data_IF_330275202433
#
_entry.id   IF_330275202433
#
_cell.length_a   1.000
_cell.length_b   1.000
_cell.length_c   1.000
_cell.angle_alpha   90.00
_cell.angle_beta   90.00
_cell.angle_gamma   90.00
#
_symmetry.space_group_name_H-M   'P 1'
#
loop_
_entity.id
_entity.type
_entity.pdbx_description
1 polymer ?
#
# COMPACT_ATOMS: atom_id res chain seq x y z
N UNK A 1 51.62 39.75 -9.91
CA UNK A 1 50.55 40.28 -10.32
C UNK A 1 49.49 39.23 -10.85
N UNK A 2 48.40 38.84 -9.76
CA UNK A 2 47.72 37.67 -10.02
C UNK A 2 46.83 37.87 -11.32
N UNK A 3 46.74 37.03 -12.28
CA UNK A 3 45.58 37.68 -13.84
C UNK A 3 43.92 38.15 -12.98
N UNK A 4 43.65 38.96 -13.82
CA UNK A 4 42.51 39.65 -13.92
C UNK A 4 41.30 38.51 -14.19
N UNK A 5 41.51 37.47 -14.79
CA UNK A 5 40.73 36.78 -15.48
C UNK A 5 39.53 35.83 -14.37
N UNK A 6 40.48 35.49 -13.05
CA UNK A 6 39.74 34.96 -12.36
C UNK A 6 39.00 35.63 -11.13
N UNK A 7 39.18 36.72 -11.01
CA UNK A 7 38.05 37.40 -10.25
C UNK A 7 36.71 37.96 -11.19
N UNK A 8 36.92 38.36 -12.66
CA UNK A 8 35.62 38.01 -13.64
C UNK A 8 34.70 37.04 -13.29
N UNK A 9 35.18 35.59 -13.45
CA UNK A 9 34.58 34.50 -13.68
C UNK A 9 34.01 34.21 -11.97
N UNK A 10 34.33 34.38 -10.93
CA UNK A 10 34.07 34.31 -9.43
C UNK A 10 32.88 35.38 -9.68
N UNK A 11 32.99 36.60 -10.00
CA UNK A 11 31.63 37.67 -10.35
C UNK A 11 30.26 36.90 -11.00
N UNK A 12 30.68 36.62 -12.20
CA UNK A 12 29.95 36.17 -13.35
C UNK A 12 28.86 34.87 -12.69
N UNK A 13 29.81 33.85 -11.27
CA UNK A 13 29.36 33.00 -10.79
C UNK A 13 27.78 33.32 -9.60
N UNK A 14 28.61 34.21 -9.15
CA UNK A 14 27.71 35.24 -8.45
C UNK A 14 26.89 35.96 -8.21
N UNK A 15 26.76 36.30 -9.71
CA UNK A 15 25.59 37.03 -10.33
C UNK A 15 24.36 35.90 -10.72
N UNK A 16 24.87 34.78 -11.35
CA UNK A 16 23.97 33.49 -11.55
C UNK A 16 23.22 33.18 -10.25
N UNK A 17 24.05 33.09 -9.10
CA UNK A 17 23.56 32.57 -8.05
C UNK A 17 22.45 33.40 -7.35
N UNK A 18 22.70 34.82 -7.77
CA UNK A 18 21.48 36.06 -7.43
C UNK A 18 20.37 36.09 -7.98
N UNK A 19 20.68 35.14 -9.54
CA UNK A 19 19.29 35.38 -10.18
C UNK A 19 18.49 34.32 -10.50
N UNK A 20 19.22 32.93 -9.37
CA UNK A 20 17.81 32.35 -9.00
C UNK A 20 17.04 32.95 -8.14
N UNK A 21 16.01 34.05 -8.73
CA UNK A 21 14.96 34.68 -7.99
C UNK A 21 14.56 33.33 -8.20
N UNK A 22 13.83 33.44 -6.73
CA UNK A 22 12.63 32.71 -6.13
C UNK A 22 11.43 32.61 -7.07
N UNK A 23 11.76 32.05 -7.98
CA UNK A 23 10.79 31.31 -8.76
C UNK A 23 9.83 30.23 -7.71
N UNK A 24 9.07 31.36 -6.98
CA UNK A 24 7.32 30.68 -6.39
C UNK A 24 6.89 29.84 -7.70
N UNK A 25 6.58 28.33 -6.95
CA UNK A 25 6.34 27.25 -7.96
C UNK A 25 5.54 27.51 -8.09
N UNK A 26 5.28 27.93 -9.48
CA UNK A 26 3.74 28.11 -9.99
C UNK A 26 2.85 27.07 -9.65
N UNK A 27 1.73 27.36 -9.28
CA UNK A 27 1.06 26.25 -8.25
C UNK A 27 -0.07 26.56 -9.59
N UNK A 28 0.95 25.66 -10.23
CA UNK A 28 0.67 25.03 -12.39
C UNK A 28 -0.45 23.85 -12.30
N UNK A 29 -1.92 23.83 -11.68
CA UNK A 29 -2.80 23.62 -12.01
C UNK A 29 -2.89 21.78 -11.19
N UNK A 30 -2.39 22.16 -10.18
CA UNK A 30 -3.00 21.04 -9.04
C UNK A 30 -4.09 20.19 -9.20
N UNK A 31 -5.14 18.82 -9.54
CA UNK A 31 -5.57 18.85 -9.70
C UNK A 31 -6.41 18.19 -8.53
N UNK A 32 -7.88 18.67 -7.78
CA UNK A 32 -7.96 18.35 -6.71
C UNK A 32 -7.90 17.46 -6.09
N UNK A 33 -7.82 15.85 -6.33
CA UNK A 33 -7.58 14.63 -6.14
C UNK A 33 -6.21 14.17 -6.04
N UNK A 34 -5.24 15.16 -6.45
CA UNK A 34 -3.51 14.85 -6.49
C UNK A 34 -3.00 14.70 -4.68
N UNK A 35 -2.27 13.71 -4.66
CA UNK A 35 -1.68 13.46 -3.72
C UNK A 35 -0.94 14.79 -2.66
N UNK A 36 -0.83 14.53 -1.72
CA UNK A 36 -0.01 15.61 -0.87
C UNK A 36 1.58 16.03 -1.45
N UNK A 37 2.01 17.16 -2.01
CA UNK A 37 3.50 16.75 -2.27
C UNK A 37 4.09 16.60 -0.75
N UNK A 38 5.65 16.86 -1.13
CA UNK A 38 6.41 16.74 0.11
C UNK A 38 6.77 17.90 0.43
N UNK A 39 6.47 19.33 -0.45
CA UNK A 39 6.19 20.30 0.45
C UNK A 39 5.17 20.84 0.97
N UNK A 40 4.09 20.37 0.75
CA UNK A 40 2.48 20.62 1.79
C UNK A 40 3.03 19.43 2.71
N UNK A 41 3.18 18.31 2.38
CA UNK A 41 3.13 17.59 3.77
C UNK A 41 4.34 18.35 4.84
N UNK A 42 5.47 19.04 4.55
CA UNK A 42 6.10 19.83 5.46
C UNK A 42 5.78 21.35 5.97
N UNK A 43 4.42 21.54 5.11
CA UNK A 43 4.19 22.64 5.82
C UNK A 43 2.81 22.33 6.66
N UNK A 44 2.36 21.02 6.65
CA UNK A 44 1.16 20.83 7.78
C UNK A 44 1.51 20.51 8.54
N UNK A 45 2.88 19.67 8.49
CA UNK A 45 4.11 19.47 9.76
C UNK A 45 4.61 20.96 10.51
N UNK A 46 4.92 21.35 9.74
CA UNK A 46 5.48 22.97 10.47
C UNK A 46 3.77 23.62 11.48
N UNK A 47 2.23 23.69 10.38
CA UNK A 47 1.37 23.77 10.72
C UNK A 47 1.03 23.12 12.90
N UNK A 48 1.15 22.04 12.28
CA UNK A 48 0.53 21.50 13.38
C UNK A 48 1.85 21.19 14.60
N UNK A 49 3.33 21.21 14.34
CA UNK A 49 4.04 21.84 15.41
C UNK A 49 3.93 22.67 15.86
N UNK A 50 3.47 23.93 15.33
CA UNK A 50 3.92 25.64 15.80
C UNK A 50 2.56 24.96 17.08
N UNK A 51 1.27 24.30 16.78
CA UNK A 51 0.40 24.65 17.89
C UNK A 51 0.20 24.12 19.19
N UNK A 52 1.15 22.46 18.52
CA UNK A 52 1.80 21.20 19.27
C UNK A 52 2.96 21.74 19.71
N UNK A 53 3.82 22.33 20.12
CA UNK A 53 5.45 22.12 20.11
C UNK A 53 5.87 21.13 20.68
N UNK A 54 7.03 20.52 20.31
CA UNK A 54 7.52 19.62 21.13
C UNK A 54 8.65 20.01 22.47
N UNK A 55 8.05 19.72 23.56
CA UNK A 55 8.93 20.17 24.72
C UNK A 55 9.96 19.06 25.29
N UNK A 56 11.19 19.46 25.03
CA UNK A 56 12.02 18.24 25.55
C UNK A 56 12.08 17.79 26.65
N UNK A 57 11.84 19.40 27.93
CA UNK A 57 12.19 19.38 29.11
C UNK A 57 10.83 18.46 30.01
N UNK A 58 9.53 18.10 28.98
CA UNK A 58 8.69 17.61 29.40
C UNK A 58 8.04 15.56 28.65
N UNK A 59 9.03 15.17 28.04
CA UNK A 59 8.69 14.61 27.30
C UNK A 59 7.25 14.39 26.17
N UNK A 60 6.78 15.26 25.83
CA UNK A 60 5.38 15.18 25.37
C UNK A 60 5.56 15.35 24.21
N UNK A 61 6.18 14.80 22.98
CA UNK A 61 6.54 14.85 21.79
C UNK A 61 4.94 14.44 21.11
N UNK A 62 4.85 15.27 19.90
CA UNK A 62 3.70 14.62 19.32
C UNK A 62 4.54 14.24 18.04
N UNK A 63 4.17 12.82 17.47
CA UNK A 63 4.09 11.79 16.95
C UNK A 63 2.74 12.09 15.75
N UNK A 64 2.98 11.48 14.25
CA UNK A 64 1.88 11.85 13.13
C UNK A 64 2.04 10.21 12.74
N UNK A 65 0.59 10.14 12.54
CA UNK A 65 0.19 8.37 12.33
C UNK A 65 -0.63 8.46 11.14
N UNK A 66 -1.33 9.55 10.44
CA UNK A 66 -1.42 9.48 9.62
C UNK A 66 -1.25 10.88 8.83
N UNK A 67 -0.84 11.24 7.68
CA UNK A 67 -1.12 12.77 7.25
C UNK A 67 -1.69 12.38 5.61
N UNK A 68 -2.99 12.94 4.93
CA UNK A 68 -3.49 12.42 3.97
C UNK A 68 -4.48 13.57 3.67
N UNK A 69 -4.52 13.73 2.20
CA UNK A 69 -5.66 14.29 1.63
C UNK A 69 -6.66 14.59 2.11
N UNK A 70 -7.94 15.29 2.58
CA UNK A 70 -9.01 15.06 2.92
C UNK A 70 -9.86 15.76 2.19
N UNK A 71 -10.92 14.38 1.55
CA UNK A 71 -10.61 14.10 0.05
C UNK A 71 -12.05 15.34 -0.49
N UNK A 72 -12.20 16.23 -0.89
CA UNK A 72 -12.94 16.80 -1.00
C UNK A 72 -14.25 16.37 -1.64
N UNK A 73 -15.50 16.92 -1.11
CA UNK A 73 -16.67 16.44 -1.44
C UNK A 73 -17.33 16.25 -3.05
N UNK A 74 -17.68 14.84 -3.58
CA UNK A 74 -18.22 14.85 -4.39
C UNK A 74 -18.77 15.56 -5.50
N UNK A 75 -19.89 16.59 -4.85
CA UNK A 75 -20.60 17.42 -5.69
C UNK A 75 -19.52 18.36 -6.18
N UNK A 76 -18.69 19.00 -5.11
CA UNK A 76 -17.59 20.27 -5.58
C UNK A 76 -16.38 19.49 -6.56
N UNK A 77 -16.53 18.16 -6.79
CA UNK A 77 -15.52 17.72 -7.71
C UNK A 77 -15.60 17.99 -8.63
N UNK A 78 -17.66 17.49 -8.88
CA UNK A 78 -18.01 17.08 -9.92
C UNK A 78 -18.28 18.36 -10.82
N UNK A 79 -18.67 19.85 -10.05
CA UNK A 79 -19.02 21.10 -10.12
C UNK A 79 -17.66 21.48 -10.89
N UNK A 80 -16.20 21.14 -10.12
CA UNK A 80 -14.69 21.84 -10.99
C UNK A 80 -15.10 21.26 -12.23
N UNK A 81 -15.11 19.88 -12.40
CA UNK A 81 -14.71 19.15 -13.90
C UNK A 81 -15.77 19.70 -14.98
N UNK A 82 -17.14 20.35 -14.32
CA UNK A 82 -18.12 21.02 -15.30
C UNK A 82 -17.58 22.35 -16.17
N UNK A 83 -16.64 23.58 -14.72
CA UNK A 83 -15.79 24.37 -15.20
C UNK A 83 -15.04 24.34 -16.97
N UNK A 84 -15.57 25.27 -17.51
CA UNK A 84 -14.15 25.55 -18.90
C UNK A 84 -13.02 25.78 -18.46
N UNK A 85 -11.67 25.33 -19.46
CA UNK A 85 -10.71 25.24 -18.87
C UNK A 85 -10.11 26.82 -18.13
N UNK A 86 -10.39 27.79 -18.75
CA UNK A 86 -10.51 28.96 -18.22
C UNK A 86 -10.75 29.35 -16.57
N UNK A 87 -12.05 28.93 -16.05
CA UNK A 87 -12.38 28.67 -15.15
C UNK A 87 -11.91 27.84 -14.32
N UNK A 88 -11.71 26.43 -14.66
CA UNK A 88 -10.71 25.67 -13.73
C UNK A 88 -9.32 26.24 -13.56
N UNK A 89 -8.82 27.23 -14.19
CA UNK A 89 -7.38 28.00 -14.13
C UNK A 89 -8.10 29.26 -12.86
N UNK A 90 -9.11 29.74 -12.29
CA UNK A 90 -9.70 30.61 -11.44
C UNK A 90 -10.60 30.01 -10.31
N UNK A 91 -10.76 28.47 -10.54
CA UNK A 91 -11.53 28.79 -9.53
C UNK A 91 -10.51 27.39 -7.93
N UNK A 92 -10.24 27.81 -7.29
CA UNK A 92 -9.26 26.98 -6.53
C UNK A 92 -10.42 26.75 -5.47
N UNK A 93 -10.54 24.76 -5.44
CA UNK A 93 -11.00 24.07 -4.55
C UNK A 93 -9.66 24.47 -3.58
N UNK A 94 -10.58 24.55 -2.47
CA UNK A 94 -9.64 24.40 -0.52
C UNK A 94 -9.22 22.90 -0.86
N UNK A 95 -8.00 22.62 -0.99
CA UNK A 95 -7.85 21.21 -0.58
C UNK A 95 -7.08 21.37 1.27
N UNK A 96 -7.60 20.53 1.45
CA UNK A 96 -8.00 20.49 3.07
C UNK A 96 -6.91 19.21 3.66
N UNK A 97 -6.40 18.98 4.30
CA UNK A 97 -5.42 17.51 5.06
C UNK A 97 -6.14 17.17 6.36
N UNK A 98 -5.84 15.63 6.18
CA UNK A 98 -6.07 15.26 7.54
C UNK A 98 -5.17 14.79 8.01
N UNK A 99 -5.07 14.96 9.52
CA UNK A 99 -4.06 14.34 10.42
C UNK A 99 -4.73 13.89 11.54
N UNK A 100 -3.98 12.45 11.42
CA UNK A 100 -3.80 11.81 12.80
C UNK A 100 -2.54 11.70 13.59
N UNK A 101 -3.16 12.40 14.43
CA UNK A 101 -1.76 12.99 15.55
C UNK A 101 -1.40 11.93 17.10
N UNK A 102 -0.90 11.65 17.73
CA UNK A 102 -0.59 10.96 18.88
C UNK A 102 0.28 12.56 19.94
N UNK A 103 -0.55 12.76 20.83
CA UNK A 103 0.14 14.05 21.47
C UNK A 103 -0.15 13.86 23.28
N UNK A 104 0.79 14.01 24.03
CA UNK A 104 0.11 13.77 25.22
C UNK A 104 -0.59 12.87 25.80
N UNK A 105 -0.24 11.50 24.97
CA UNK A 105 -1.03 9.91 24.76
C UNK A 105 -2.56 10.05 24.49
N UNK A 106 -2.94 11.10 24.47
CA UNK A 106 -4.42 11.11 23.65
C UNK A 106 -3.81 11.25 21.59
N UNK A 107 -5.08 10.76 21.00
CA UNK A 107 -5.43 11.14 19.64
C UNK A 107 -5.75 12.08 19.08
N UNK A 108 -5.09 12.95 18.68
CA UNK A 108 -5.87 14.07 17.87
C UNK A 108 -6.21 14.42 16.53
N UNK A 109 -7.34 14.45 16.39
CA UNK A 109 -7.55 14.62 14.71
C UNK A 109 -7.97 15.99 14.23
N UNK A 110 -7.20 15.93 13.56
CA UNK A 110 -6.71 17.68 12.82
C UNK A 110 -6.84 17.86 10.83
N UNK A 111 -7.79 18.90 10.99
CA UNK A 111 -8.04 19.11 9.40
C UNK A 111 -7.23 20.64 9.41
N UNK A 112 -6.29 20.23 8.57
CA UNK A 112 -5.42 21.93 8.29
C UNK A 112 -5.62 22.32 6.68
N UNK A 113 -6.46 23.73 6.72
CA UNK A 113 -6.31 23.97 5.49
C UNK A 113 -5.06 24.71 4.45
N UNK A 114 -5.04 24.53 3.51
CA UNK A 114 -4.03 24.35 2.69
C UNK A 114 -3.57 25.70 1.98
N UNK A 115 -4.63 26.18 2.07
CA UNK A 115 -4.56 27.38 1.26
C UNK A 115 -4.46 28.99 2.35
N UNK A 116 -5.57 28.86 3.58
CA UNK A 116 -5.61 29.34 4.71
C UNK A 116 -3.80 29.20 5.30
N UNK A 117 -3.22 28.61 5.18
CA UNK A 117 -2.18 27.51 5.95
C UNK A 117 -2.57 27.55 7.61
N UNK A 118 -3.58 27.04 8.17
CA UNK A 118 -4.53 27.10 9.25
C UNK A 118 -5.19 25.93 9.83
N UNK A 119 -5.27 25.46 10.98
CA UNK A 119 -5.93 24.64 11.42
C UNK A 119 -7.70 24.87 11.31
N UNK A 120 -8.02 24.32 10.77
CA UNK A 120 -9.61 24.84 10.50
C UNK A 120 -10.50 23.68 12.07
N UNK A 121 -10.38 22.65 12.27
CA UNK A 121 -10.61 21.33 13.31
C UNK A 121 -9.61 21.53 14.36
N UNK A 122 -9.44 20.56 15.73
CA UNK A 122 -8.42 20.15 16.00
C UNK A 122 -9.06 19.34 17.56
N UNK A 123 -9.50 17.97 17.13
CA UNK A 123 -10.58 17.46 18.08
C UNK A 123 -9.44 16.18 18.91
N UNK A 124 -10.16 16.08 20.00
CA UNK A 124 -9.72 14.40 20.67
C UNK A 124 -10.27 13.35 20.36
N UNK A 125 -9.76 12.51 20.00
CA UNK A 125 -10.53 11.53 19.28
C UNK A 125 -10.80 10.44 20.84
N UNK A 126 -11.98 10.51 21.18
CA UNK A 126 -12.35 9.73 22.09
C UNK A 126 -13.20 8.53 21.87
N UNK A 127 -13.17 7.63 20.73
CA UNK A 127 -14.10 6.27 20.34
C UNK A 127 -13.09 5.19 20.60
N UNK A 128 -13.15 4.27 20.29
CA UNK A 128 -12.78 2.73 20.60
C UNK A 128 -11.54 2.79 19.33
N UNK A 129 -10.67 1.88 19.49
CA UNK A 129 -9.51 1.83 18.60
C UNK A 129 -8.39 2.96 18.74
N UNK A 130 -7.92 2.71 17.67
CA UNK A 130 -5.88 3.48 17.93
C UNK A 130 -5.76 3.99 16.20
N UNK A 131 -4.89 5.20 15.80
CA UNK A 131 -4.67 5.48 14.34
C UNK A 131 -3.59 4.57 14.64
N UNK A 132 -2.95 4.51 12.83
CA UNK A 132 -2.35 3.01 12.41
C UNK A 132 -0.78 3.21 13.55
N UNK A 133 0.21 2.39 13.23
CA UNK A 133 1.21 2.44 14.05
C UNK A 133 2.38 3.23 12.84
N UNK A 134 3.11 4.04 13.46
CA UNK A 134 4.51 4.53 12.75
C UNK A 134 5.51 3.57 13.17
N UNK A 135 6.62 3.84 12.32
CA UNK A 135 8.20 3.17 12.26
C UNK A 135 8.62 3.00 13.28
N UNK A 136 8.71 4.31 13.81
CA UNK A 136 9.60 5.08 14.79
C UNK A 136 9.36 4.19 16.40
N UNK A 137 7.86 4.06 16.57
CA UNK A 137 7.56 3.76 17.60
C UNK A 137 7.50 2.26 18.01
N UNK A 138 7.55 1.97 16.71
CA UNK A 138 7.43 0.10 16.32
C UNK A 138 8.91 -0.22 16.58
N UNK A 139 9.75 0.45 16.36
CA UNK A 139 11.37 0.58 16.49
C UNK A 139 11.83 0.33 17.71
N UNK A 140 11.32 1.37 18.49
CA UNK A 140 11.32 1.79 19.56
C UNK A 140 10.79 0.94 21.06
N UNK A 141 10.22 0.37 20.70
CA UNK A 141 9.17 -1.04 21.25
C UNK A 141 9.60 -2.51 20.92
N UNK A 142 10.40 -2.41 19.60
CA UNK A 142 10.87 -3.87 19.29
C UNK A 142 12.60 -3.87 19.92
N UNK A 143 12.88 -2.91 20.67
CA UNK A 143 14.22 -2.56 21.20
C UNK A 143 14.17 -3.06 22.23
N UNK A 144 12.71 -3.09 23.19
CA UNK A 144 12.60 -3.15 24.35
C UNK A 144 13.10 -4.55 25.43
N UNK A 145 12.89 -5.48 24.45
CA UNK A 145 12.94 -7.16 24.28
C UNK A 145 14.82 -7.33 25.03
N UNK A 146 15.27 -6.34 23.92
CA UNK A 146 17.21 -6.34 23.82
C UNK A 146 17.85 -6.26 25.22
N UNK A 147 16.86 -4.86 25.95
CA UNK A 147 17.11 -4.87 27.56
C UNK A 147 16.61 -5.56 28.45
N UNK A 148 15.85 -6.80 28.37
CA UNK A 148 14.99 -6.92 29.44
C UNK A 148 15.36 -8.18 29.90
N UNK A 149 15.61 -8.64 30.93
CA UNK A 149 15.97 -9.53 31.73
C UNK A 149 15.98 -10.89 31.33
N UNK A 150 14.40 -11.29 31.47
CA UNK A 150 13.24 -12.43 31.26
C UNK A 150 13.58 -12.82 29.91
N UNK A 151 13.66 -11.74 28.94
CA UNK A 151 14.11 -12.40 27.37
C UNK A 151 15.70 -12.76 27.17
N UNK A 152 16.62 -11.94 27.80
CA UNK A 152 17.95 -12.45 27.67
C UNK A 152 18.08 -13.57 28.38
N UNK A 153 17.74 -14.12 29.47
CA UNK A 153 17.72 -15.20 29.78
C UNK A 153 17.34 -16.46 29.20
N UNK A 154 16.10 -15.81 28.58
CA UNK A 154 15.38 -16.99 27.93
C UNK A 154 16.02 -17.36 26.48
N UNK A 155 16.44 -16.28 25.71
CA UNK A 155 17.22 -16.65 24.43
C UNK A 155 18.57 -17.72 24.93
N UNK A 156 19.63 -17.00 26.38
CA UNK A 156 20.44 -17.73 26.64
C UNK A 156 20.28 -19.39 27.38
N UNK A 157 19.04 -19.41 27.56
CA UNK A 157 18.55 -20.65 28.38
C UNK A 157 18.25 -21.78 26.76
N UNK A 158 18.29 -20.66 25.12
CA UNK A 158 18.22 -21.69 24.38
C UNK A 158 19.40 -21.88 23.58
N UNK A 159 20.49 -21.41 24.29
CA UNK A 159 22.25 -21.61 23.62
C UNK A 159 21.69 -20.08 22.05
N UNK A 160 21.16 -19.91 22.13
CA UNK A 160 21.32 -19.18 20.75
C UNK A 160 22.08 -17.29 21.50
N UNK A 161 22.87 -16.97 20.16
CA UNK A 161 23.22 -15.58 20.36
C UNK A 161 22.62 -14.20 19.96
N UNK A 162 22.29 -13.61 21.06
CA UNK A 162 21.37 -12.78 20.80
C UNK A 162 21.93 -11.89 19.49
N UNK A 163 22.67 -11.36 19.37
CA UNK A 163 23.16 -10.47 18.11
C UNK A 163 22.84 -10.88 17.27
N UNK A 164 21.74 -12.37 16.90
CA UNK A 164 21.41 -13.14 15.76
C UNK A 164 19.76 -13.20 15.70
N UNK A 165 19.21 -12.33 17.03
CA UNK A 165 18.21 -11.96 17.28
C UNK A 165 17.13 -11.12 16.98
N UNK A 166 16.39 -10.77 16.19
CA UNK A 166 15.24 -9.77 15.60
C UNK A 166 13.93 -9.80 15.85
N UNK A 167 13.29 -9.28 16.37
CA UNK A 167 12.11 -9.32 16.79
C UNK A 167 10.93 -8.02 15.97
N UNK A 168 9.57 -8.79 15.58
CA UNK A 168 8.51 -8.17 14.64
C UNK A 168 7.31 -7.66 15.41
N UNK A 169 6.90 -6.79 15.36
CA UNK A 169 5.52 -6.07 15.96
C UNK A 169 4.11 -6.62 15.50
N UNK A 170 3.38 -7.21 16.12
CA UNK A 170 2.21 -7.76 15.90
C UNK A 170 0.69 -7.09 16.57
N UNK A 171 -0.04 -6.56 15.33
CA UNK A 171 -0.85 -6.12 16.37
C UNK A 171 -1.68 -6.79 17.46
N UNK A 172 -2.32 -6.46 18.09
CA UNK A 172 -3.36 -7.04 18.89
C UNK A 172 -4.77 -7.50 18.86
N UNK A 173 -5.34 -6.84 18.08
CA UNK A 173 -6.73 -6.90 18.45
C UNK A 173 -7.61 -6.54 19.30
N UNK A 174 -8.80 -6.72 19.46
CA UNK A 174 -9.58 -6.70 20.69
C UNK A 174 -10.28 -8.17 20.60
N UNK A 175 -10.30 -8.43 22.07
CA UNK A 175 -10.82 -9.74 22.42
C UNK A 175 -12.35 -9.55 23.39
N UNK A 176 -13.04 -8.88 23.43
CA UNK A 176 -14.15 -8.73 24.66
C UNK A 176 -14.16 -8.03 25.52
N UNK A 177 -12.89 -7.56 25.78
CA UNK A 177 -12.79 -6.81 26.94
C UNK A 177 -12.86 -5.35 27.10
N UNK A 178 -13.56 -4.75 27.55
CA UNK A 178 -13.95 -3.47 27.45
C UNK A 178 -13.73 -2.84 28.33
N UNK A 179 -12.89 -3.26 29.59
CA UNK A 179 -12.00 -2.01 30.70
C UNK A 179 -10.85 -1.93 30.09
N UNK A 180 -10.18 -2.63 29.53
CA UNK A 180 -8.65 -2.56 28.89
C UNK A 180 -8.70 -2.29 27.22
N UNK A 181 -9.08 -0.40 27.58
CA UNK A 181 -8.63 0.07 25.91
C UNK A 181 -6.96 0.23 26.32
N UNK A 182 -6.35 -0.41 25.87
CA UNK A 182 -4.67 -0.29 25.86
C UNK A 182 -3.95 -0.29 24.66
N UNK A 183 -3.06 0.36 23.69
CA UNK A 183 -2.63 0.30 22.68
C UNK A 183 -1.09 -0.04 22.58
N UNK A 184 -1.72 -1.53 22.38
CA UNK A 184 -0.39 -2.88 22.98
C UNK A 184 -0.16 -3.43 21.40
N UNK A 185 1.21 -3.76 21.55
CA UNK A 185 1.80 -4.55 20.30
C UNK A 185 2.08 -5.94 21.11
N UNK A 186 2.15 -6.75 20.31
CA UNK A 186 3.02 -7.96 20.75
C UNK A 186 4.40 -8.53 19.74
N UNK A 187 5.19 -9.11 20.33
CA UNK A 187 6.51 -9.14 19.69
C UNK A 187 6.62 -10.56 19.49
N UNK A 188 6.82 -11.17 18.40
CA UNK A 188 7.85 -12.31 17.96
C UNK A 188 9.09 -11.65 17.69
N UNK A 189 9.59 -13.02 18.08
CA UNK A 189 11.29 -12.76 17.76
C UNK A 189 11.86 -13.67 16.93
N UNK A 190 13.07 -13.70 16.08
CA UNK A 190 13.14 -14.84 14.99
C UNK A 190 14.75 -14.80 15.00
N UNK A 191 15.65 -16.22 14.55
CA UNK A 191 16.76 -15.96 14.29
C UNK A 191 17.33 -15.39 13.21
N UNK A 192 17.77 -14.61 12.67
CA UNK A 192 18.31 -14.24 11.53
C UNK A 192 19.97 -14.94 11.40
N UNK A 193 20.39 -15.86 12.35
CA UNK A 193 21.52 -16.23 12.00
C UNK A 193 21.65 -17.21 10.72
N UNK A 194 22.78 -16.63 9.85
CA UNK A 194 22.59 -17.67 8.53
C UNK A 194 21.98 -17.36 7.50
N UNK A 195 20.64 -17.04 7.56
CA UNK A 195 19.76 -16.69 6.22
C UNK A 195 19.14 -15.43 6.75
N UNK A 196 18.50 -14.63 5.92
CA UNK A 196 18.27 -13.13 5.49
C UNK A 196 16.25 -13.60 6.02
N UNK A 197 16.27 -15.04 6.01
CA UNK A 197 14.39 -15.76 6.42
C UNK A 197 14.21 -15.71 7.20
N UNK A 198 14.04 -14.51 8.30
CA UNK A 198 13.69 -14.99 9.21
C UNK A 198 12.24 -15.19 9.74
N UNK A 199 11.66 -15.07 9.05
CA UNK A 199 10.02 -15.57 9.07
C UNK A 199 10.18 -16.99 9.07
N UNK A 200 10.49 -17.49 8.46
CA UNK A 200 10.48 -19.39 8.90
C UNK A 200 11.93 -19.48 10.09
N UNK A 201 12.16 -19.15 10.95
CA UNK A 201 12.88 -19.09 12.03
C UNK A 201 12.38 -18.29 13.13
N UNK A 202 11.13 -18.88 14.11
CA UNK A 202 10.31 -18.38 15.51
C UNK A 202 11.13 -18.28 16.50
N UNK A 203 11.34 -17.85 17.44
CA UNK A 203 11.80 -18.24 18.77
C UNK A 203 10.41 -18.74 19.42
N UNK A 204 9.55 -19.42 18.91
CA UNK A 204 8.65 -20.38 19.54
C UNK A 204 8.60 -20.62 21.15
N UNK A 205 6.93 -19.97 21.35
CA UNK A 205 6.73 -20.14 22.79
C UNK A 205 7.02 -18.49 23.29
N UNK A 206 7.76 -17.75 22.96
CA UNK A 206 8.19 -16.94 23.84
C UNK A 206 7.08 -15.22 23.13
N UNK A 207 6.56 -14.68 24.16
CA UNK A 207 5.58 -13.82 23.57
C UNK A 207 5.75 -12.38 24.47
N UNK A 208 5.64 -11.50 24.32
CA UNK A 208 6.03 -10.50 24.81
C UNK A 208 5.28 -9.32 24.75
N UNK A 209 4.38 -8.71 25.41
CA UNK A 209 3.24 -7.62 24.91
C UNK A 209 4.17 -6.02 25.92
N UNK A 210 4.47 -5.09 24.83
CA UNK A 210 4.64 -3.54 24.66
C UNK A 210 3.13 -2.61 25.07
N UNK A 211 2.77 -2.31 25.90
CA UNK A 211 2.57 -0.77 25.89
C UNK A 211 3.13 0.23 25.40
N UNK A 212 2.46 0.82 24.22
CA UNK A 212 3.39 2.09 23.25
C UNK A 212 2.79 3.50 23.90
N UNK A 213 1.97 3.80 24.88
CA UNK A 213 1.42 4.77 25.53
C UNK A 213 2.51 4.64 26.57
N UNK A 214 3.28 3.79 27.55
CA UNK A 214 3.88 4.07 28.86
C UNK A 214 5.49 3.53 28.18
N UNK A 215 5.86 2.85 26.92
CA UNK A 215 6.93 2.56 26.02
C UNK A 215 7.39 1.19 27.08
N UNK A 216 6.82 0.23 27.39
CA UNK A 216 7.14 -0.75 28.14
C UNK A 216 6.67 -2.14 28.19
N UNK A 217 7.27 -3.07 27.92
CA UNK A 217 7.18 -4.55 28.50
C UNK A 217 6.09 -4.61 29.57
N UNK A 218 5.02 -4.71 29.31
CA UNK A 218 3.74 -5.29 30.13
C UNK A 218 3.37 -6.55 30.70
N UNK A 219 3.34 -7.35 30.00
CA UNK A 219 3.57 -9.03 30.01
C UNK A 219 4.91 -9.62 29.02
N UNK A 220 4.97 -10.50 29.68
CA UNK A 220 6.46 -11.59 29.05
C UNK A 220 5.74 -13.07 29.71
N UNK A 221 5.75 -13.90 28.34
CA UNK A 221 5.75 -15.17 28.58
C UNK A 221 6.70 -15.99 27.92
N UNK A 222 7.19 -16.81 28.23
CA UNK A 222 8.15 -18.03 27.83
C UNK A 222 7.50 -19.46 28.32
N UNK A 223 6.75 -19.91 27.28
CA UNK A 223 5.90 -21.48 27.44
C UNK A 223 7.86 -22.03 26.98
N UNK A 224 8.33 -22.56 27.74
CA UNK A 224 9.88 -23.13 27.76
C UNK A 224 9.91 -24.47 27.25
N UNK A 225 8.82 -24.97 26.09
CA UNK A 225 8.71 -25.98 25.53
C UNK A 225 9.55 -26.59 24.66
N UNK A 226 11.00 -26.59 25.02
CA UNK A 226 11.86 -26.81 24.18
C UNK A 226 12.23 -27.22 23.04
N UNK A 227 11.11 -26.22 22.37
CA UNK A 227 11.16 -26.44 20.81
C UNK A 227 12.25 -25.30 19.95
N UNK A 228 13.02 -26.60 19.59
CA UNK A 228 14.01 -25.75 18.82
C UNK A 228 13.60 -24.94 17.69
N UNK A 229 14.66 -23.90 17.40
CA UNK A 229 14.40 -23.13 15.64
C UNK A 229 14.70 -23.57 14.87
N UNK A 230 13.70 -23.82 13.85
CA UNK A 230 14.32 -24.15 12.79
C UNK A 230 15.45 -23.68 12.03
N UNK A 231 15.59 -24.91 10.93
CA UNK A 231 16.93 -24.63 10.52
C UNK A 231 16.97 -23.29 9.80
N UNK A 232 18.47 -22.85 9.68
CA UNK A 232 18.47 -22.12 8.07
C UNK A 232 18.98 -22.31 6.58
N UNK A 233 19.37 -24.03 7.06
CA UNK A 233 19.36 -25.00 5.63
C UNK A 233 18.26 -24.67 4.55
N UNK A 234 18.66 -24.33 2.90
CA UNK A 234 17.70 -24.36 2.10
C UNK A 234 16.91 -22.95 2.22
N UNK A 235 16.75 -22.38 3.56
CA UNK A 235 15.84 -20.82 3.49
C UNK A 235 15.89 -19.53 2.82
N UNK A 236 17.51 -19.48 2.07
CA UNK A 236 17.92 -18.52 1.25
C UNK A 236 17.11 -18.05 0.37
N UNK A 237 16.87 -16.92 -0.22
CA UNK A 237 16.02 -16.73 -1.57
C UNK A 237 16.66 -15.69 -2.33
N UNK A 238 17.76 -15.28 -1.65
CA UNK A 238 18.99 -14.23 -2.19
C UNK A 238 19.62 -15.04 -3.56
N UNK A 239 19.90 -14.98 -5.09
CA UNK A 239 20.42 -15.81 -5.79
C UNK A 239 22.35 -15.49 -5.63
N UNK A 240 22.62 -14.29 -4.95
CA UNK A 240 23.91 -13.87 -4.44
C UNK A 240 24.41 -15.09 -3.64
N UNK A 241 23.77 -15.59 -2.99
CA UNK A 241 24.01 -16.79 -1.51
C UNK A 241 23.39 -18.01 -1.80
N UNK A 242 22.84 -18.37 -2.78
CA UNK A 242 22.48 -19.74 -3.28
C UNK A 242 23.25 -19.99 -4.22
N UNK A 243 23.30 -21.65 -4.00
CA UNK A 243 24.53 -22.18 -4.87
C UNK A 243 23.64 -23.20 -6.03
N UNK A 244 24.83 -23.61 -7.10
CA UNK A 244 24.34 -24.61 -8.19
C UNK A 244 23.69 -25.51 -7.60
N UNK A 245 22.69 -26.57 -8.48
CA UNK A 245 22.47 -26.24 -9.65
C UNK A 245 21.22 -25.25 -9.80
N UNK A 246 21.48 -24.53 -10.80
CA UNK A 246 20.16 -23.25 -11.13
C UNK A 246 19.48 -23.66 -12.53
N UNK A 247 18.14 -23.61 -12.53
CA UNK A 247 17.40 -24.06 -13.31
C UNK A 247 15.74 -24.62 -13.42
N UNK A 248 15.25 -24.36 -14.52
CA UNK A 248 15.82 -24.54 -15.79
C UNK A 248 16.40 -22.68 -16.37
N UNK A 249 16.68 -22.83 -17.05
CA UNK A 249 17.81 -22.25 -17.85
C UNK A 249 16.62 -21.29 -18.81
N UNK A 250 15.99 -20.06 -18.41
CA UNK A 250 15.06 -19.20 -19.18
C UNK A 250 16.13 -18.22 -20.52
N UNK A 251 15.48 -18.30 -22.07
CA UNK A 251 15.95 -17.53 -22.90
C UNK A 251 15.57 -16.12 -22.67
N UNK A 252 16.71 -15.43 -22.76
CA UNK A 252 16.04 -13.79 -22.92
C UNK A 252 14.69 -12.93 -23.57
N UNK A 253 14.07 -12.42 -23.50
CA UNK A 253 13.33 -11.77 -24.56
C UNK A 253 13.39 -10.27 -24.37
N UNK A 254 13.43 -9.42 -25.29
CA UNK A 254 13.40 -7.82 -25.07
C UNK A 254 11.77 -7.25 -26.32
N UNK A 255 11.21 -6.53 -25.24
CA UNK A 255 10.18 -5.91 -25.48
C UNK A 255 10.41 -4.15 -26.02
N UNK A 256 10.05 -3.68 -26.99
CA UNK A 256 10.36 -2.29 -28.02
C UNK A 256 9.06 -1.75 -28.07
N UNK A 257 8.42 -0.55 -27.54
CA UNK A 257 7.34 -0.20 -28.53
C UNK A 257 8.73 1.52 -29.49
N UNK A 258 8.66 0.99 -30.73
CA UNK A 258 8.99 1.98 -31.26
C UNK A 258 9.07 3.64 -31.37
N UNK A 259 7.61 3.42 -31.23
CA UNK A 259 6.79 4.75 -31.35
C UNK A 259 6.71 5.45 -29.65
N UNK A 260 7.24 4.52 -28.71
CA UNK A 260 7.19 4.93 -27.31
C UNK A 260 5.68 4.42 -27.08
N UNK A 261 5.67 4.32 -25.70
CA UNK A 261 4.43 3.85 -25.02
C UNK A 261 3.21 4.61 -25.51
N UNK A 262 1.64 3.47 -25.40
CA UNK A 262 0.23 4.37 -26.18
C UNK A 262 -0.26 4.92 -24.89
N UNK A 263 0.32 5.48 -23.66
CA UNK A 263 -0.61 5.97 -23.22
C UNK A 263 0.67 7.85 -22.53
N UNK A 264 -0.51 8.65 -22.14
CA UNK A 264 0.23 10.29 -21.65
C UNK A 264 0.14 10.02 -20.10
N UNK A 265 0.70 10.90 -19.80
CA UNK A 265 0.86 11.08 -18.14
C UNK A 265 1.12 12.83 -18.48
N UNK A 266 -0.09 13.69 -17.18
CA UNK A 266 -0.68 15.00 -17.39
C UNK A 266 -0.51 15.11 -15.67
N UNK A 267 0.76 15.47 -14.65
CA UNK A 267 0.22 15.32 -13.21
C UNK A 267 0.05 13.86 -13.20
N UNK A 268 -1.28 13.95 -12.58
CA UNK A 268 -1.84 12.55 -12.01
C UNK A 268 -2.88 11.83 -12.90
N UNK A 269 -3.08 12.77 -14.22
CA UNK A 269 -3.74 12.53 -14.85
C UNK A 269 -3.65 11.41 -16.56
N UNK A 270 -3.95 10.38 -16.39
CA UNK A 270 -3.87 9.29 -17.54
C UNK A 270 -4.89 9.24 -18.34
N UNK A 271 -4.11 9.24 -19.84
CA UNK A 271 -4.60 9.07 -21.04
C UNK A 271 -4.09 7.86 -21.81
N UNK A 272 -4.97 6.94 -22.49
CA UNK A 272 -4.66 5.61 -22.82
C UNK A 272 -5.76 5.64 -23.65
N UNK A 273 -5.47 4.58 -25.33
CA UNK A 273 -6.80 4.44 -26.07
C UNK A 273 -7.95 5.81 -26.02
N UNK A 274 -9.13 4.66 -25.95
CA UNK A 274 -10.02 5.69 -25.27
C UNK A 274 -10.60 5.54 -23.75
N UNK A 275 -9.70 5.85 -22.90
CA UNK A 275 -9.78 6.02 -21.49
C UNK A 275 -9.12 7.25 -20.89
N UNK A 276 -9.51 7.86 -19.87
CA UNK A 276 -9.11 8.96 -19.25
C UNK A 276 -9.19 8.62 -18.13
N UNK A 277 -8.34 8.80 -17.00
CA UNK A 277 -8.36 8.56 -15.11
C UNK A 277 -7.29 9.34 -14.24
N UNK A 278 -7.40 9.61 -13.21
CA UNK A 278 -6.58 10.07 -12.58
C UNK A 278 -6.36 8.88 -11.45
N UNK A 279 -5.52 8.97 -11.12
CA UNK A 279 -4.37 8.41 -10.01
C UNK A 279 -3.63 9.33 -8.81
N UNK A 280 -4.78 8.96 -7.97
CA UNK A 280 -3.77 9.61 -6.78
C UNK A 280 -3.39 8.78 -5.67
N UNK A 281 -2.84 8.90 -4.75
CA UNK A 281 -2.01 8.16 -3.59
C UNK A 281 -2.23 8.63 -2.11
N UNK A 282 -2.80 7.58 -1.48
CA UNK A 282 -2.64 7.85 0.31
C UNK A 282 -1.91 7.14 1.07
N UNK A 283 -1.33 7.54 1.78
CA UNK A 283 -0.67 6.66 3.09
C UNK A 283 -0.99 5.09 3.42
N UNK A 284 -2.45 5.41 3.46
CA UNK A 284 -3.32 4.30 4.38
C UNK A 284 -3.57 3.11 3.27
N UNK A 285 -4.19 3.85 2.12
CA UNK A 285 -4.70 2.99 1.21
C UNK A 285 -4.42 2.37 0.36
N UNK A 286 -3.40 3.50 -0.31
CA UNK A 286 -2.30 3.43 -1.55
C UNK A 286 -2.24 4.10 -2.79
N UNK A 287 -2.76 3.68 -3.90
CA UNK A 287 -3.22 4.94 -5.29
C UNK A 287 -4.74 4.62 -5.21
N UNK A 288 -5.57 5.34 -5.67
CA UNK A 288 -7.00 5.45 -5.91
C UNK A 288 -7.07 6.11 -7.32
N UNK A 289 -7.88 5.15 -8.04
CA UNK A 289 -8.04 5.19 -9.31
C UNK A 289 -9.43 5.90 -9.26
N UNK A 290 -9.77 7.48 -9.97
CA UNK A 290 -10.49 8.38 -9.40
C UNK A 290 -10.94 8.62 -11.12
N UNK A 291 -12.35 9.20 -11.28
CA UNK A 291 -12.45 9.75 -12.52
C UNK A 291 -12.61 8.85 -13.74
N UNK A 292 -12.45 7.42 -13.65
CA UNK A 292 -11.88 7.11 -14.58
C UNK A 292 -13.36 6.90 -15.82
N UNK A 293 -12.97 7.31 -16.67
CA UNK A 293 -14.07 7.70 -18.33
C UNK A 293 -13.43 7.07 -19.08
N UNK A 294 -14.38 6.61 -20.16
CA UNK A 294 -14.43 5.83 -21.35
C UNK A 294 -15.29 6.87 -22.53
N UNK A 295 -14.55 6.94 -23.71
CA UNK A 295 -14.97 7.56 -24.89
C UNK A 295 -15.58 6.39 -25.49
N UNK A 296 -16.82 6.90 -26.17
CA UNK A 296 -17.46 6.22 -26.96
C UNK A 296 -17.52 6.97 -28.45
N UNK A 297 -17.19 6.35 -29.10
CA UNK A 297 -17.07 6.51 -30.53
C UNK A 297 -18.72 7.06 -31.22
N UNK A 298 -19.31 5.89 -31.15
CA UNK A 298 -20.50 5.69 -31.97
C UNK A 298 -21.65 7.23 -31.29
N UNK A 299 -21.84 7.56 -29.98
CA UNK A 299 -22.05 8.61 -29.51
C UNK A 299 -21.87 9.68 -29.13
N UNK A 300 -20.30 10.02 -29.37
CA UNK A 300 -19.22 10.82 -29.70
C UNK A 300 -18.82 11.57 -28.19
N UNK A 301 -19.59 10.65 -27.00
CA UNK A 301 -19.57 11.19 -25.79
C UNK A 301 -18.46 10.01 -24.52
N UNK A 302 -18.06 10.96 -23.56
CA UNK A 302 -17.52 9.78 -22.57
C UNK A 302 -18.55 9.95 -22.01
N UNK A 303 -18.51 8.05 -21.90
CA UNK A 303 -20.17 7.23 -21.31
C UNK A 303 -20.07 6.84 -19.76
N UNK A 304 -18.89 6.64 -18.90
CA UNK A 304 -19.01 6.45 -17.74
C UNK A 304 -17.71 7.44 -17.02
N UNK A 305 -18.53 7.43 -15.49
CA UNK A 305 -17.61 8.00 -14.67
C UNK A 305 -17.47 7.38 -13.96
N UNK A 306 -16.37 6.03 -13.22
CA UNK A 306 -16.21 5.43 -11.87
C UNK A 306 -15.60 6.97 -11.44
N UNK A 307 -15.88 6.92 -10.03
CA UNK A 307 -15.13 7.80 -9.15
C UNK A 307 -15.11 7.26 -7.74
N UNK A 308 -13.52 6.85 -7.58
CA UNK A 308 -12.98 5.94 -6.37
C UNK A 308 -12.76 4.57 -6.34
N UNK A 309 -11.88 3.85 -6.42
CA UNK A 309 -11.80 2.75 -5.73
C UNK A 309 -10.52 2.52 -4.98
N UNK A 310 -10.34 2.04 -4.12
CA UNK A 310 -8.71 1.77 -3.25
C UNK A 310 -7.89 0.59 -3.63
N UNK A 311 -6.89 0.12 -3.49
CA UNK A 311 -5.45 -0.56 -3.03
C UNK A 311 -4.22 -0.96 -3.13
N UNK A 312 -3.46 -0.05 -2.54
CA UNK A 312 -1.78 -0.37 -2.44
C UNK A 312 -1.14 -0.10 -4.07
N UNK A 313 0.12 0.64 -3.73
CA UNK A 313 1.11 1.25 -4.43
C UNK A 313 2.93 0.12 -4.87
N UNK A 314 3.37 0.22 -6.32
CA UNK A 314 2.73 1.51 -7.74
C UNK A 314 4.01 0.94 -8.77
N UNK A 315 3.37 0.69 -9.61
CA UNK A 315 4.66 0.46 -11.20
C UNK A 315 3.62 0.67 -12.44
N UNK A 316 3.42 1.00 -13.77
CA UNK A 316 3.17 1.11 -14.75
C UNK A 316 3.66 0.49 -16.05
N UNK A 317 2.82 -0.57 -16.99
CA UNK A 317 2.73 -1.08 -18.04
C UNK A 317 2.23 -1.54 -19.01
N UNK A 318 1.88 -1.20 -20.15
CA UNK A 318 1.36 -1.85 -21.05
C UNK A 318 1.89 -3.06 -21.71
N UNK A 319 0.74 -3.95 -21.77
CA UNK A 319 0.61 -5.30 -21.88
C UNK A 319 0.15 -5.57 -23.14
N UNK A 320 0.56 -6.46 -24.03
CA UNK A 320 -0.09 -6.84 -25.26
C UNK A 320 -0.50 -8.69 -25.16
N UNK A 321 -1.57 -8.29 -25.39
CA UNK A 321 -2.46 -9.89 -25.16
C UNK A 321 -3.13 -10.41 -26.37
N UNK A 322 -2.60 -11.58 -27.34
CA UNK A 322 -3.11 -11.65 -28.55
C UNK A 322 -4.56 -12.48 -27.86
N UNK A 323 -5.50 -11.82 -28.59
CA UNK A 323 -6.87 -12.23 -29.04
C UNK A 323 -7.36 -12.76 -30.03
N UNK A 324 -7.87 -14.09 -30.43
CA UNK A 324 -8.44 -14.57 -31.80
C UNK A 324 -10.12 -14.40 -31.44
N UNK A 325 -10.58 -13.52 -32.06
CA UNK A 325 -11.95 -13.73 -32.34
C UNK A 325 -12.05 -14.24 -33.55
N UNK A 326 -11.91 -15.50 -33.71
CA UNK A 326 -12.37 -16.33 -35.24
C UNK A 326 -14.36 -16.46 -35.39
N UNK A 327 -14.38 -15.41 -36.16
CA UNK A 327 -16.10 -15.53 -36.75
C UNK A 327 -15.87 -16.64 -37.73
N UNK A 328 -16.75 -17.23 -38.14
CA UNK A 328 -17.17 -18.33 -39.46
C UNK A 328 -18.49 -18.18 -39.99
N UNK A 329 -18.92 -17.87 -40.76
CA UNK A 329 -20.69 -17.69 -41.54
C UNK A 329 -20.66 -18.78 -42.44
N UNK A 330 -21.52 -19.72 -42.41
CA UNK A 330 -21.70 -20.56 -42.85
C UNK A 330 -22.60 -20.21 -44.31
N UNK A 331 -21.61 -20.35 -45.57
CA UNK A 331 -22.29 -20.09 -46.59
C UNK A 331 -21.71 -18.70 -47.68
N UNK A 332 -20.90 -18.13 -46.72
CA UNK A 332 -20.42 -16.94 -47.31
C UNK A 332 -18.68 -18.12 -47.53
N UNK A 333 -17.81 -16.75 -48.21
CA UNK A 333 -16.31 -17.43 -47.90
C UNK A 333 -15.69 -16.93 -46.64
N UNK A 334 -14.37 -17.64 -46.40
CA UNK A 334 -13.66 -17.80 -45.34
C UNK A 334 -13.26 -16.24 -44.96
N UNK A 335 -13.84 -15.88 -44.57
CA UNK A 335 -13.60 -14.26 -43.71
C UNK A 335 -13.07 -14.63 -42.44
N UNK A 336 -11.63 -14.43 -42.28
CA UNK A 336 -10.82 -14.47 -41.37
C UNK A 336 -10.78 -13.24 -41.00
N UNK A 337 -10.51 -13.14 -39.66
CA UNK A 337 -10.95 -11.92 -38.87
C UNK A 337 -9.71 -11.66 -37.47
N UNK A 338 -8.81 -10.68 -37.22
CA UNK A 338 -8.26 -11.03 -35.94
C UNK A 338 -7.93 -9.67 -35.31
N UNK A 339 -8.12 -9.09 -33.95
CA UNK A 339 -7.26 -8.25 -33.81
C UNK A 339 -6.45 -8.20 -32.66
N UNK A 340 -5.47 -7.53 -32.66
CA UNK A 340 -4.83 -7.81 -31.22
C UNK A 340 -5.47 -7.23 -30.53
N UNK A 341 -5.16 -7.52 -28.72
CA UNK A 341 -5.97 -6.60 -27.54
C UNK A 341 -4.19 -5.99 -27.60
N UNK A 342 -4.96 -4.82 -26.30
CA UNK A 342 -3.80 -3.89 -25.80
C UNK A 342 -4.14 -3.45 -24.22
N UNK A 343 -3.78 -3.71 -23.27
CA UNK A 343 -3.91 -3.48 -22.09
C UNK A 343 -3.44 -2.52 -21.30
N UNK A 344 -3.54 -1.64 -20.62
CA UNK A 344 -3.01 -0.43 -19.73
C UNK A 344 -3.19 -1.50 -18.16
N UNK A 345 -1.89 -1.44 -17.51
CA UNK A 345 -1.67 -2.27 -16.21
C UNK A 345 -1.42 -0.88 -15.62
N UNK A 346 -2.19 -0.52 -14.20
CA UNK A 346 -1.32 0.62 -13.03
C UNK A 346 -0.99 -0.81 -11.80
N UNK A 347 -0.40 -1.48 -11.90
CA UNK A 347 0.86 -2.39 -10.86
C UNK A 347 0.78 -1.38 -10.04
N UNK A 348 1.01 -2.60 -8.93
CA UNK A 348 1.28 -2.28 -7.99
C UNK A 348 2.26 -3.08 -6.75
N UNK A 349 2.84 -2.91 -5.64
CA UNK A 349 3.56 -4.15 -4.65
C UNK A 349 3.70 -3.17 -2.91
N UNK A 350 2.98 -4.19 -2.64
CA UNK A 350 2.59 -3.51 -1.13
C UNK A 350 3.51 -4.52 -0.63
N UNK A 351 4.86 -4.53 0.70
CA UNK A 351 5.18 -5.66 1.40
C UNK A 351 4.84 -5.29 2.99
N UNK A 352 3.91 -6.68 3.56
CA UNK A 352 3.90 -5.48 4.82
C UNK A 352 4.62 -7.00 6.09
N UNK A 353 5.52 -6.65 6.44
CA UNK A 353 6.28 -7.82 7.46
C UNK A 353 6.74 -8.86 6.47
N UNK A 354 5.78 -10.26 6.45
CA UNK A 354 6.09 -11.36 5.28
C UNK A 354 5.32 -11.74 4.29
N UNK A 355 4.30 -10.24 4.08
CA UNK A 355 4.04 -10.83 2.84
C UNK A 355 4.01 -9.77 1.74
N UNK A 356 3.45 -9.79 0.50
CA UNK A 356 3.99 -9.21 -0.60
C UNK A 356 2.44 -9.08 -1.39
N UNK A 357 1.57 -8.08 -1.36
CA UNK A 357 0.54 -7.87 -2.20
C UNK A 357 0.96 -7.40 -3.36
N UNK A 358 1.25 -7.90 -5.01
CA UNK A 358 1.21 -7.33 -6.35
C UNK A 358 -0.69 -7.01 -6.40
N UNK A 359 -0.27 -5.88 -6.73
CA UNK A 359 -2.17 -5.22 -6.65
C UNK A 359 -1.84 -4.84 -8.48
N UNK A 360 -3.12 -5.10 -9.06
CA UNK A 360 -3.06 -4.31 -10.74
C UNK A 360 -4.41 -4.11 -11.30
N UNK A 361 -4.41 -2.83 -11.86
CA UNK A 361 -5.27 -2.64 -12.53
C UNK A 361 -5.24 -2.72 -14.02
N UNK A 362 -6.23 -3.50 -14.10
CA UNK A 362 -6.29 -4.14 -15.79
C UNK A 362 -7.41 -2.69 -16.70
N UNK A 363 -6.62 -2.08 -17.30
CA UNK A 363 -7.90 -1.36 -18.70
C UNK A 363 -7.41 -1.84 -20.04
N UNK A 364 -8.66 -1.74 -20.75
CA UNK A 364 -9.09 -2.40 -22.04
C UNK A 364 -9.98 -1.27 -22.65
N UNK A 365 -9.66 -1.35 -23.80
CA UNK A 365 -10.06 -0.31 -25.01
C UNK A 365 -11.76 -0.88 -25.38
N UNK A 366 -12.23 -2.11 -24.86
CA UNK A 366 -13.54 -3.02 -24.62
C UNK A 366 -14.18 -2.32 -23.92
N UNK A 367 -13.90 -1.25 -22.51
CA UNK A 367 -14.38 -0.94 -21.75
C UNK A 367 -15.06 -2.23 -20.42
N UNK A 368 -13.74 -3.03 -20.60
CA UNK A 368 -13.22 -3.78 -19.34
C UNK A 368 -12.59 -2.91 -18.45
N UNK A 369 -12.65 -3.31 -17.17
CA UNK A 369 -11.79 -2.63 -15.95
C UNK A 369 -11.68 -4.02 -15.28
N UNK A 370 -10.45 -4.79 -15.45
CA UNK A 370 -10.26 -5.72 -14.76
C UNK A 370 -9.11 -5.67 -13.46
N UNK A 371 -9.22 -6.03 -12.30
CA UNK A 371 -8.34 -5.95 -10.76
C UNK A 371 -7.93 -7.30 -10.44
N UNK A 372 -6.99 -7.27 -9.90
CA UNK A 372 -6.00 -8.69 -9.62
C UNK A 372 -5.39 -8.54 -8.15
N UNK A 373 -4.99 -9.51 -7.49
CA UNK A 373 -3.83 -9.47 -6.80
C UNK A 373 -3.57 -10.54 -6.56
N UNK A 374 -2.14 -10.44 -7.02
CA UNK A 374 -1.04 -11.84 -6.84
C UNK A 374 -0.45 -11.88 -5.24
N UNK A 375 -0.51 -13.10 -4.96
CA UNK A 375 0.05 -12.99 -3.26
C UNK A 375 1.16 -13.69 -3.40
N UNK A 376 2.40 -13.19 -2.72
CA UNK A 376 3.86 -13.65 -2.60
C UNK A 376 4.58 -13.31 -1.52
N UNK A 377 5.62 -13.74 -1.20
CA UNK A 377 6.51 -13.12 0.27
C UNK A 377 6.70 -14.83 0.69
N UNK A 378 6.68 -14.48 2.39
CA UNK A 378 7.10 -15.70 2.84
C UNK A 378 6.06 -15.81 3.48
N UNK A 379 6.05 -17.55 4.18
CA UNK A 379 5.00 -18.12 5.10
C UNK A 379 5.27 -17.56 6.70
N UNK A 380 3.64 -17.12 7.10
CA UNK A 380 4.38 -16.92 8.93
C UNK A 380 4.15 -18.50 9.61
N UNK A 381 5.39 -18.86 9.77
CA UNK A 381 5.38 -19.95 10.82
C UNK A 381 6.13 -20.00 11.95
N UNK A 382 5.09 -20.91 12.31
CA UNK A 382 5.23 -21.64 13.93
C UNK A 382 6.05 -22.65 13.99
N UNK A 383 7.19 -22.41 15.14
CA UNK A 383 8.29 -23.54 15.28
C UNK A 383 7.46 -24.67 15.81
N UNK A 384 7.62 -25.88 15.36
CA UNK A 384 7.31 -27.07 16.26
C UNK A 384 8.22 -28.03 16.85
N UNK A 385 7.43 -29.20 17.45
CA UNK A 385 8.68 -30.34 17.82
C UNK A 385 8.54 -30.97 16.67
N UNK A 386 7.56 -31.21 15.67
CA UNK A 386 7.67 -32.03 14.85
C UNK A 386 7.93 -32.26 13.51
N UNK A 387 8.64 -33.11 13.52
CA UNK A 387 10.27 -33.32 12.23
C UNK A 387 9.28 -34.21 11.33
N UNK A 388 7.93 -35.02 11.26
CA UNK A 388 7.64 -35.81 10.15
C UNK A 388 5.64 -36.00 10.68
N UNK A 389 5.24 -35.84 9.82
CA UNK A 389 3.35 -35.60 9.38
C UNK A 389 2.63 -36.85 10.94
N UNK A 390 3.55 -38.07 10.45
CA UNK A 390 2.72 -38.92 11.57
C UNK A 390 2.89 -38.60 12.85
N UNK A 391 3.74 -37.47 13.36
CA UNK A 391 3.86 -37.23 14.95
C UNK A 391 2.60 -36.04 15.19
N UNK A 392 1.82 -35.86 13.67
CA UNK A 392 0.64 -34.92 14.24
C UNK A 392 -0.69 -35.89 15.12
N UNK A 393 -0.83 -35.83 16.05
CA UNK A 393 -2.34 -36.44 16.59
C UNK A 393 -3.32 -36.22 17.12
N UNK A 394 -3.30 -34.52 16.63
CA UNK A 394 -4.48 -33.65 17.02
C UNK A 394 -4.34 -32.50 15.74
N UNK A 395 -5.23 -31.32 15.49
CA UNK A 395 -5.41 -30.42 14.80
C UNK A 395 -4.05 -30.09 15.01
N UNK A 396 -3.18 -29.67 14.40
CA UNK A 396 -2.00 -28.56 14.78
C UNK A 396 -2.09 -26.88 13.97
N UNK A 397 -3.78 -26.81 13.30
CA UNK A 397 -3.85 -25.40 12.90
C UNK A 397 -3.02 -25.32 11.70
N UNK A 398 -2.41 -26.36 10.91
CA UNK A 398 -1.34 -25.64 10.15
C UNK A 398 -0.99 -27.16 9.37
N UNK A 399 -0.22 -26.77 8.15
CA UNK A 399 0.64 -27.80 7.36
C UNK A 399 1.94 -27.75 7.69
N UNK A 400 2.45 -28.95 8.35
CA UNK A 400 4.10 -29.35 8.14
C UNK A 400 4.74 -29.23 7.14
N UNK A 401 5.45 -28.28 6.95
CA UNK A 401 6.07 -27.37 5.58
C UNK A 401 7.51 -28.19 5.40
N UNK A 402 8.28 -28.34 6.81
CA UNK A 402 9.44 -28.88 6.65
C UNK A 402 9.62 -29.19 8.06
N UNK A 403 10.89 -29.77 8.58
CA UNK A 403 11.17 -30.34 10.23
C UNK A 403 11.16 -28.68 10.63
N UNK A 404 10.21 -28.99 12.15
CA UNK A 404 10.13 -27.85 12.85
C UNK A 404 9.38 -26.82 12.54
N UNK A 405 8.79 -26.76 11.20
CA UNK A 405 8.48 -25.58 10.80
C UNK A 405 7.13 -25.71 9.93
N UNK A 406 5.97 -25.16 10.90
CA UNK A 406 4.59 -25.32 10.27
C UNK A 406 3.79 -24.36 10.30
N UNK A 407 3.27 -24.12 8.94
CA UNK A 407 2.75 -23.09 8.13
C UNK A 407 1.46 -23.10 8.50
N UNK A 408 1.20 -22.21 9.49
CA UNK A 408 -0.37 -21.79 9.96
C UNK A 408 -1.63 -21.22 8.83
N UNK A 409 -2.35 -22.39 9.13
CA UNK A 409 -3.61 -21.95 7.94
C UNK A 409 -4.18 -20.33 8.54
N UNK A 410 -4.54 -20.00 7.11
CA UNK A 410 -4.83 -18.07 7.54
C UNK A 410 -5.65 -17.51 6.33
N UNK A 411 -6.53 -16.77 5.87
CA UNK A 411 -6.83 -16.44 4.72
C UNK A 411 -6.83 -15.05 4.19
N UNK A 412 -6.68 -14.25 2.86
CA UNK A 412 -6.73 -13.05 2.32
C UNK A 412 -7.95 -12.78 2.03
N UNK A 413 -8.31 -11.57 3.36
CA UNK A 413 -9.55 -11.15 2.53
C UNK A 413 -9.30 -9.68 2.05
N UNK A 414 -9.64 -9.31 0.88
CA UNK A 414 -9.52 -8.34 0.37
C UNK A 414 -11.08 -7.80 0.19
N UNK A 415 -11.44 -6.15 0.57
CA UNK A 415 -12.74 -5.30 -0.45
C UNK A 415 -12.12 -4.19 -1.20
N UNK A 416 -12.88 -4.12 -1.96
CA UNK A 416 -12.95 -2.72 -3.12
C UNK A 416 -14.11 -2.43 -2.52
N UNK A 417 -13.75 -0.39 -2.22
CA UNK A 417 -15.09 0.33 -2.50
C UNK A 417 -14.97 0.85 -3.67
N UNK A 418 -16.12 0.00 -4.39
CA UNK A 418 -16.17 0.65 -5.38
C UNK A 418 -17.62 1.89 -5.84
N UNK A 419 -17.07 3.15 -5.65
CA UNK A 419 -18.28 4.49 -5.65
C UNK A 419 -18.12 4.38 -7.62
N UNK A 420 -19.60 4.16 -8.36
CA UNK A 420 -19.67 3.93 -9.58
C UNK A 420 -20.48 4.67 -10.11
N UNK A 421 -20.51 6.21 -10.83
CA UNK A 421 -21.28 6.54 -11.31
C UNK A 421 -21.62 6.37 -13.04
N UNK A 422 -22.10 5.04 -13.10
CA UNK A 422 -22.62 4.63 -14.51
C UNK A 422 -23.59 6.00 -15.54
N UNK A 423 -22.47 5.87 -16.45
CA UNK A 423 -23.42 7.41 -17.07
C UNK A 423 -24.44 8.53 -16.22
N UNK A 424 -23.91 8.87 -15.12
CA UNK A 424 -23.57 9.47 -14.03
C UNK A 424 -24.29 9.09 -12.69
N UNK A 425 -24.66 9.94 -11.83
CA UNK A 425 -24.55 10.16 -10.36
C UNK A 425 -25.82 8.90 -9.44
N UNK A 426 -26.74 8.34 -10.55
CA UNK A 426 -27.90 8.15 -10.41
C UNK A 426 -28.18 6.58 -10.71
N UNK A 427 -27.36 5.76 -9.96
CA UNK A 427 -27.45 4.39 -10.38
C UNK A 427 -28.52 3.65 -9.57
N UNK A 428 -28.46 2.17 -9.49
CA UNK A 428 -29.19 1.20 -8.66
C UNK A 428 -28.32 -0.50 -9.23
N UNK A 429 -28.37 -0.85 -7.77
CA UNK A 429 -27.69 -2.28 -8.43
C UNK A 429 -29.17 -3.28 -8.45
N UNK A 430 -28.97 -3.75 -9.62
CA UNK A 430 -29.19 -5.23 -10.52
C UNK A 430 -29.07 -6.16 -9.74
N UNK A 431 -29.97 -7.37 -9.65
CA UNK A 431 -29.32 -8.55 -8.85
C UNK A 431 -29.98 -9.45 -9.93
N UNK A 432 -29.53 -10.11 -10.90
CA UNK A 432 -30.16 -10.93 -12.54
C UNK A 432 -30.23 -12.44 -12.03
N UNK A 433 -31.05 -13.18 -11.56
CA UNK A 433 -30.87 -14.46 -11.62
C UNK A 433 -31.64 -15.07 -12.92
N UNK A 434 -30.67 -16.16 -13.18
CA UNK A 434 -30.66 -17.51 -13.97
C UNK A 434 -31.69 -18.50 -13.99
N UNK A 435 -32.77 -18.55 -14.01
CA UNK A 435 -34.12 -19.36 -13.93
C UNK A 435 -33.90 -20.27 -14.91
N UNK A 436 -34.12 -21.83 -14.48
CA UNK A 436 -34.45 -22.82 -14.96
C UNK A 436 -35.93 -23.40 -15.75
N UNK A 437 -36.06 -22.65 -16.78
CA UNK A 437 -37.39 -23.20 -17.10
C UNK A 437 -37.36 -24.37 -17.77
N UNK A 438 -38.57 -25.25 -17.63
CA UNK A 438 -38.68 -26.60 -18.04
C UNK A 438 -39.29 -26.44 -18.86
N UNK A 439 -39.30 -27.04 -20.59
CA UNK A 439 -39.98 -26.74 -21.98
C UNK A 439 -40.90 -28.01 -21.04
N UNK A 440 -42.33 -27.91 -21.43
CA UNK A 440 -43.68 -28.21 -21.12
C UNK A 440 -44.45 -29.14 -22.22
N UNK A 441 -44.40 -28.51 -23.16
CA UNK A 441 -45.17 -28.88 -24.82
C UNK A 441 -44.43 -29.65 -26.02
N UNK A 442 -43.52 -30.03 -25.68
CA UNK A 442 -42.30 -31.07 -26.83
C UNK A 442 -42.03 -30.05 -27.57
N UNK A 443 -41.75 -28.63 -27.52
CA UNK A 443 -41.40 -27.89 -28.32
C UNK A 443 -39.64 -27.72 -28.19
N UNK A 444 -38.85 -27.23 -29.20
CA UNK A 444 -37.71 -27.01 -28.72
C UNK A 444 -37.47 -25.42 -28.82
N UNK A 445 -36.70 -24.84 -27.61
CA UNK A 445 -36.39 -23.54 -27.76
C UNK A 445 -35.47 -23.36 -29.38
#
# INVERSE_FOLDING_TARGET
MASSSSITKLMLFLLFTLLSCSAIPSYQHQHPLDPLTPSVLNLVTSIVLKKHPHTTSTGQNLTFQYVGLDEPDKTSILSWLSLNPENKTKTFLSRLALVFARYKKQTLEIIVDLLTRSIVTSNVYNGHGYPTLNIEEQDRAGKLPFDYKPFLESVRKRGLNLSNVTCSSYTVGWFGDLNKSARNLKFQCYYANETPNLFVRPLEGITITVDLKEMKIVEYFDKSNNISVPKAEDTEYRTSNQKPPFGPKLNGFGIKQPDGPGFKIDGHIISWANWVFHVGFDVRVGPIISLASIYDLEKMVSQSKFLMLFVFLKNMLEIFCGVIQKTAVPGIEEILESRPDASLIVRTISTVANYDYIIDWEFKPSGSIKFGIGLTGILAIKGTAYTHKDQIKEDAHGTLFSDHTLAIYHDHYSTYHLDLDLDGVSNSFVKSNLETVKVTDNSSP
#
